data_IF_233666060104
#
_entry.id   IF_233666060104
#
_cell.length_a   1.000
_cell.length_b   1.000
_cell.length_c   1.000
_cell.angle_alpha   90.00
_cell.angle_beta   90.00
_cell.angle_gamma   90.00
#
_symmetry.space_group_name_H-M   'P 1'
#
loop_
_entity.id
_entity.type
_entity.pdbx_description
1 polymer ?
#
# COMPACT_ATOMS: atom_id res chain seq x y z
N UNK A 1 26.57 16.15 -7.79
CA UNK A 1 24.93 16.26 -7.80
C UNK A 1 24.64 15.30 -8.31
N UNK A 2 25.20 14.28 -8.89
CA UNK A 2 25.28 12.27 -9.51
C UNK A 2 25.00 11.81 -7.79
N UNK A 3 26.04 12.24 -6.89
CA UNK A 3 26.40 11.24 -5.86
C UNK A 3 25.53 11.60 -4.79
N UNK A 4 24.85 12.65 -4.70
CA UNK A 4 23.60 13.23 -4.04
C UNK A 4 22.44 12.69 -4.67
N UNK A 5 22.10 12.50 -5.76
CA UNK A 5 20.77 11.90 -6.02
C UNK A 5 20.95 10.29 -6.15
N UNK A 6 22.22 9.53 -6.25
CA UNK A 6 22.10 8.03 -5.84
C UNK A 6 21.76 7.82 -4.36
N UNK A 7 22.44 8.77 -3.47
CA UNK A 7 21.65 8.59 -2.08
C UNK A 7 20.17 8.87 -2.14
N UNK A 8 19.78 9.91 -1.91
CA UNK A 8 17.81 10.04 -1.84
C UNK A 8 17.56 8.48 -2.81
N UNK A 9 17.39 8.23 -4.31
CA UNK A 9 17.65 6.73 -4.61
C UNK A 9 17.60 5.89 -3.59
N UNK A 10 18.78 5.44 -2.56
CA UNK A 10 19.01 4.55 -2.28
C UNK A 10 17.58 4.49 -0.98
N UNK A 11 18.00 5.98 -0.24
CA UNK A 11 16.95 6.08 1.11
C UNK A 11 15.13 5.45 0.66
N UNK A 12 14.98 6.42 -0.68
CA UNK A 12 13.86 5.73 -1.01
C UNK A 12 13.42 4.34 -1.08
N UNK A 13 14.50 3.68 -1.48
CA UNK A 13 14.16 2.21 -2.19
C UNK A 13 14.37 1.91 -0.59
N UNK A 14 15.40 2.10 0.25
CA UNK A 14 14.87 1.63 1.67
C UNK A 14 13.41 1.46 2.22
N UNK A 15 12.98 3.32 1.93
CA UNK A 15 11.68 3.22 2.78
C UNK A 15 10.71 2.68 1.73
N UNK A 16 10.44 2.82 0.82
CA UNK A 16 9.85 1.38 0.06
C UNK A 16 9.84 0.27 0.23
N UNK A 17 11.04 -0.74 0.42
CA UNK A 17 10.92 -1.95 1.04
C UNK A 17 10.68 -2.03 2.23
N UNK A 18 10.78 -1.27 3.40
CA UNK A 18 10.26 -1.27 4.65
C UNK A 18 8.39 -1.09 4.38
N UNK A 19 8.40 0.14 3.52
CA UNK A 19 6.61 0.07 3.20
C UNK A 19 6.07 -1.06 2.50
N UNK A 20 6.59 -1.78 1.80
CA UNK A 20 6.30 -3.54 1.02
C UNK A 20 5.60 -4.51 2.09
N UNK A 21 7.14 -4.20 3.24
CA UNK A 21 6.70 -5.37 4.21
C UNK A 21 5.64 -4.82 5.23
N UNK A 22 5.64 -3.78 5.61
CA UNK A 22 4.10 -3.53 6.16
C UNK A 22 3.02 -3.51 5.57
N UNK A 23 2.79 -2.94 4.27
CA UNK A 23 2.07 -3.25 3.40
C UNK A 23 1.82 -5.20 3.25
N UNK A 24 2.44 -5.63 3.09
CA UNK A 24 1.90 -7.29 3.20
C UNK A 24 1.85 -7.77 4.30
N UNK A 25 2.32 -7.47 5.81
CA UNK A 25 1.80 -7.44 7.05
C UNK A 25 0.62 -6.56 7.12
N UNK A 26 0.21 -6.01 6.76
CA UNK A 26 -1.27 -5.10 6.92
C UNK A 26 -2.39 -5.47 6.65
N UNK A 27 -2.01 -6.17 5.51
CA UNK A 27 -2.82 -6.95 4.44
C UNK A 27 -3.35 -8.59 4.59
N UNK A 28 -1.86 -9.02 4.65
CA UNK A 28 -1.84 -10.36 4.28
C UNK A 28 -2.54 -10.84 6.09
N UNK A 29 -2.24 -10.34 7.51
CA UNK A 29 -2.11 -10.47 8.51
C UNK A 29 -3.35 -9.88 9.40
N UNK A 30 -3.59 -8.57 8.74
CA UNK A 30 -4.77 -7.83 9.56
C UNK A 30 -3.97 -6.96 10.83
N UNK A 31 -2.87 -6.69 10.82
CA UNK A 31 -2.10 -6.29 12.22
C UNK A 31 -2.26 -7.56 13.06
N UNK A 32 -2.88 -8.25 12.73
CA UNK A 32 -2.26 -9.30 13.88
C UNK A 32 -0.94 -10.11 13.94
N UNK A 33 -0.54 -10.24 15.37
CA UNK A 33 0.84 -11.11 15.80
C UNK A 33 0.90 -11.88 15.58
N UNK A 34 -0.70 -12.30 16.29
CA UNK A 34 -0.89 -13.94 16.77
C UNK A 34 -1.70 -14.55 15.42
N UNK A 35 -0.83 -16.16 15.08
CA UNK A 35 -1.58 -16.34 13.62
C UNK A 35 -3.16 -17.12 14.64
N UNK A 36 -3.23 -18.07 15.21
CA UNK A 36 -4.24 -18.14 16.09
C UNK A 36 -5.38 -17.22 15.85
N UNK A 37 -5.39 -16.38 15.95
CA UNK A 37 -6.51 -15.07 15.77
C UNK A 37 -6.71 -14.76 14.29
N UNK A 38 -6.10 -15.44 13.46
CA UNK A 38 -6.63 -15.17 12.12
C UNK A 38 -7.88 -15.67 11.67
N UNK A 39 -8.29 -15.16 11.01
CA UNK A 39 -9.47 -16.09 10.23
C UNK A 39 -9.58 -17.17 9.29
N UNK A 40 -9.16 -17.86 9.39
CA UNK A 40 -8.88 -19.30 9.05
C UNK A 40 -10.21 -19.83 8.23
N UNK A 41 -10.66 -19.00 7.11
CA UNK A 41 -11.67 -19.42 6.10
C UNK A 41 -11.06 -18.93 4.87
N UNK A 42 -11.73 -19.78 4.02
CA UNK A 42 -11.61 -19.52 2.86
C UNK A 42 -12.67 -19.27 1.50
N UNK A 43 -12.90 -17.59 1.69
CA UNK A 43 -13.90 -17.67 0.76
C UNK A 43 -13.44 -16.62 -0.44
N UNK A 44 -14.21 -16.72 -1.38
CA UNK A 44 -13.79 -15.91 -2.76
C UNK A 44 -15.19 -14.84 -3.14
N UNK A 45 -14.95 -14.10 -3.16
CA UNK A 45 -15.61 -12.99 -3.80
C UNK A 45 -15.25 -12.46 -5.11
N UNK A 46 -15.94 -12.66 -6.27
CA UNK A 46 -15.63 -12.43 -7.97
C UNK A 46 -16.54 -11.02 -8.16
N UNK A 47 -17.71 -11.16 -6.97
CA UNK A 47 -18.80 -9.88 -7.92
C UNK A 47 -18.08 -8.74 -6.71
N UNK A 48 -17.94 -7.38 -7.61
CA UNK A 48 -17.64 -6.25 -7.05
C UNK A 48 -18.47 -5.74 -6.54
N UNK A 49 -18.51 -5.04 -5.29
CA UNK A 49 -18.70 -4.31 -4.11
C UNK A 49 -19.94 -5.24 -3.36
N UNK A 50 -19.89 -6.18 -3.67
CA UNK A 50 -21.38 -7.57 -2.99
C UNK A 50 -20.79 -7.36 -2.03
N UNK A 51 -21.78 -7.33 -1.13
CA UNK A 51 -21.45 -7.40 0.41
C UNK A 51 -22.51 -8.07 1.18
N UNK A 52 -21.88 -9.05 1.96
CA UNK A 52 -23.39 -9.79 2.99
C UNK A 52 -23.80 -9.15 4.12
N UNK A 53 -25.28 -8.64 3.56
CA UNK A 53 -25.99 -7.67 4.70
C UNK A 53 -25.76 -8.33 5.90
N UNK A 54 -25.25 -9.16 6.56
CA UNK A 54 -24.75 -9.72 7.66
C UNK A 54 -23.87 -8.91 8.80
N UNK A 55 -23.04 -8.00 7.77
CA UNK A 55 -21.36 -7.00 8.66
C UNK A 55 -22.30 -5.51 8.60
N UNK A 56 -23.32 -5.41 7.83
CA UNK A 56 -23.81 -3.73 8.29
C UNK A 56 -22.70 -3.31 6.58
N UNK A 57 -23.60 -2.06 6.11
CA UNK A 57 -23.07 -1.14 4.92
C UNK A 57 -21.59 -0.61 4.93
N UNK A 58 -21.31 0.41 6.17
CA UNK A 58 -20.59 0.94 6.88
C UNK A 58 -18.91 0.36 7.20
N UNK A 59 -19.14 -1.29 7.42
CA UNK A 59 -18.01 -1.54 7.79
C UNK A 59 -17.39 -1.78 6.06
N UNK A 60 -18.55 -2.28 5.23
CA UNK A 60 -17.62 -2.60 3.95
C UNK A 60 -16.71 -0.54 3.03
N UNK A 61 -17.50 0.52 3.56
CA UNK A 61 -17.15 1.62 3.17
C UNK A 61 -15.75 2.18 3.65
N UNK A 62 -15.41 1.61 5.49
CA UNK A 62 -13.86 1.45 5.72
C UNK A 62 -13.70 0.80 5.07
N UNK A 63 -13.40 -0.46 4.56
CA UNK A 63 -12.37 -1.65 3.99
C UNK A 63 -12.27 -1.06 2.84
N UNK A 64 -12.71 -0.25 2.07
CA UNK A 64 -12.64 0.05 0.63
C UNK A 64 -11.49 1.33 0.33
N UNK A 65 -11.96 1.73 1.81
CA UNK A 65 -11.46 3.01 2.08
C UNK A 65 -10.23 3.08 2.12
N UNK A 66 -9.63 1.78 3.23
CA UNK A 66 -8.77 1.48 4.13
C UNK A 66 -7.74 0.91 2.53
N UNK A 67 -8.26 -0.23 1.93
CA UNK A 67 -7.55 -0.34 0.94
C UNK A 67 -6.88 0.42 -0.13
N UNK A 68 -7.81 1.96 -0.65
CA UNK A 68 -7.41 2.80 -1.41
C UNK A 68 -5.94 3.66 -0.79
N UNK A 69 -6.39 3.80 0.30
CA UNK A 69 -5.56 4.76 1.16
C UNK A 69 -4.16 3.84 1.70
N UNK A 70 -4.30 2.75 1.81
CA UNK A 70 -3.10 1.92 2.31
C UNK A 70 -2.19 1.75 0.95
N UNK A 71 -3.03 2.13 -0.61
CA UNK A 71 -1.82 1.55 -1.68
C UNK A 71 -1.51 3.27 -2.36
N UNK A 72 -2.19 4.45 -1.83
CA UNK A 72 -1.31 5.22 -2.57
C UNK A 72 0.22 5.76 -2.29
N UNK A 73 1.24 5.18 -1.07
CA UNK A 73 2.04 5.43 -0.89
C UNK A 73 2.81 4.34 -2.20
N UNK A 74 2.18 3.30 -2.32
CA UNK A 74 2.92 2.36 -3.34
C UNK A 74 2.85 2.99 -4.80
N UNK A 75 1.66 3.82 -5.49
CA UNK A 75 1.47 4.59 -6.38
C UNK A 75 2.83 5.79 -6.43
N UNK A 76 2.81 6.34 -5.10
CA UNK A 76 3.63 7.88 -5.16
C UNK A 76 5.02 7.22 -5.32
N UNK A 77 5.76 6.06 -4.39
CA UNK A 77 7.15 5.63 -4.73
C UNK A 77 7.53 4.86 -6.21
N UNK A 78 6.07 4.11 -6.95
CA UNK A 78 6.74 3.80 -7.26
C UNK A 78 6.77 4.53 -8.58
N UNK A 79 6.46 6.29 -8.87
CA UNK A 79 6.36 7.38 -9.76
C UNK A 79 7.20 8.06 -9.39
N UNK A 80 8.15 8.02 -8.39
CA UNK A 80 9.65 8.86 -7.63
C UNK A 80 10.69 7.78 -8.03
N UNK A 81 10.67 6.21 -8.13
CA UNK A 81 12.01 5.14 -8.04
C UNK A 81 11.74 4.98 -9.40
N UNK A 82 10.91 4.59 -10.46
CA UNK A 82 10.43 4.35 -11.33
C UNK A 82 9.72 5.47 -12.59
N UNK A 83 10.72 6.66 -12.28
CA UNK A 83 10.11 7.94 -12.80
C UNK A 83 10.24 7.69 -14.71
N UNK A 84 11.00 7.12 -15.17
CA UNK A 84 11.09 7.30 -16.56
C UNK A 84 10.21 5.93 -17.30
N UNK A 85 9.63 5.12 -16.36
CA UNK A 85 8.27 3.81 -16.43
C UNK A 85 7.23 4.22 -17.00
N UNK A 86 6.63 3.78 -17.98
CA UNK A 86 5.32 3.80 -18.98
C UNK A 86 4.33 3.61 -17.82
N UNK A 87 2.90 4.90 -17.92
CA UNK A 87 1.94 4.45 -16.68
C UNK A 87 1.53 3.12 -16.93
N UNK A 88 1.47 2.60 -17.99
CA UNK A 88 0.76 1.01 -18.38
C UNK A 88 1.92 -0.15 -17.55
N UNK A 89 2.91 0.59 -17.66
CA UNK A 89 3.93 -0.50 -17.06
C UNK A 89 3.71 -0.55 -14.92
N UNK A 90 3.52 0.71 -14.52
CA UNK A 90 3.27 1.14 -13.58
C UNK A 90 1.51 0.37 -13.02
N UNK A 91 0.92 0.76 -13.85
CA UNK A 91 -0.72 -0.36 -13.68
C UNK A 91 -0.17 -1.76 -13.75
N UNK A 92 0.31 -2.32 -14.95
CA UNK A 92 0.70 -3.93 -14.23
C UNK A 92 1.08 -3.82 -13.24
N UNK A 93 2.50 -3.54 -12.25
CA UNK A 93 2.73 -3.73 -11.26
C UNK A 93 1.64 -3.33 -10.12
N UNK A 94 1.05 -2.44 -9.89
CA UNK A 94 -0.04 -2.16 -8.92
C UNK A 94 -1.26 -3.21 -9.08
N UNK A 95 -1.19 -3.83 -10.32
CA UNK A 95 -2.91 -4.63 -10.88
C UNK A 95 -1.84 -6.14 -10.42
N UNK A 96 -0.55 -6.67 -10.68
CA UNK A 96 -0.17 -7.93 -10.14
C UNK A 96 0.20 -7.87 -8.81
N UNK A 97 1.08 -6.57 -8.21
CA UNK A 97 0.93 -6.65 -6.77
C UNK A 97 -0.04 -7.14 -5.90
N UNK A 98 -1.63 -6.44 -6.28
CA UNK A 98 -2.44 -6.65 -5.84
C UNK A 98 -3.49 -8.05 -5.92
N UNK A 99 -3.15 -8.45 -7.09
CA UNK A 99 -3.63 -10.07 -7.63
C UNK A 99 -2.68 -11.08 -6.76
N UNK A 100 -1.24 -10.92 -6.24
CA UNK A 100 -0.60 -11.54 -6.14
C UNK A 100 -0.81 -11.33 -4.38
N UNK A 101 -0.90 -10.60 -4.13
CA UNK A 101 -1.66 -10.34 -2.28
C UNK A 101 -2.81 -10.91 -1.80
N UNK A 102 -4.36 -11.20 -3.08
CA UNK A 102 -4.90 -12.22 -3.19
C UNK A 102 -5.26 -13.03 -3.45
N UNK A 103 -4.14 -13.58 -3.76
CA UNK A 103 -3.71 -14.89 -4.19
C UNK A 103 -3.02 -15.40 -3.21
N UNK A 104 -1.95 -15.04 -2.05
CA UNK A 104 -1.74 -15.17 -0.86
C UNK A 104 -2.54 -15.63 -0.15
N UNK A 105 -3.77 -14.49 -0.05
CA UNK A 105 -4.53 -14.78 1.23
C UNK A 105 -5.33 -16.08 1.34
N UNK A 106 -5.79 -15.96 -0.08
CA UNK A 106 -6.27 -17.48 -0.71
C UNK A 106 -5.55 -19.20 0.03
N UNK A 107 -4.32 -19.30 -0.54
CA UNK A 107 -3.38 -20.20 -0.68
C UNK A 107 -3.23 -20.35 0.87
N UNK A 108 -3.13 -19.01 1.61
CA UNK A 108 -2.30 -19.11 3.38
C UNK A 108 -3.41 -19.44 4.00
N UNK A 109 -4.92 -19.51 3.50
CA UNK A 109 -6.30 -19.28 4.42
C UNK A 109 -6.39 -18.17 5.39
N UNK A 110 -5.83 -17.42 4.64
CA UNK A 110 -6.03 -16.26 6.37
C UNK A 110 -6.83 -14.99 5.58
N UNK A 111 -8.09 -15.81 4.72
CA UNK A 111 -8.42 -14.38 4.57
C UNK A 111 -9.61 -14.86 3.27
N UNK A 112 -10.80 -13.71 3.40
CA UNK A 112 -11.60 -14.37 1.68
C UNK A 112 -10.68 -13.05 0.59
N UNK A 113 -10.57 -13.96 -0.70
CA UNK A 113 -10.00 -13.21 -2.12
C UNK A 113 -11.56 -12.15 -2.50
N UNK A 114 -10.50 -11.06 -2.33
CA UNK A 114 -12.16 -10.25 -2.99
C UNK A 114 -11.61 -9.43 -4.05
N UNK A 115 -12.60 -9.51 -5.13
CA UNK A 115 -12.28 -8.76 -6.43
C UNK A 115 -12.55 -7.41 -6.35
N UNK A 116 -13.00 -6.65 -5.17
CA UNK A 116 -13.36 -5.50 -4.60
C UNK A 116 -11.59 -4.94 -3.94
N UNK A 117 -10.85 -5.89 -3.42
CA UNK A 117 -9.88 -5.22 -2.74
C UNK A 117 -8.96 -5.19 -4.16
N UNK A 118 -8.70 -6.18 -4.77
CA UNK A 118 -7.78 -5.82 -6.30
C UNK A 118 -8.28 -4.83 -6.78
N UNK A 119 -9.52 -3.96 -6.94
CA UNK A 119 -9.65 -3.30 -7.27
C UNK A 119 -9.72 -1.87 -6.42
N UNK A 120 -10.00 -1.86 -5.43
CA UNK A 120 -9.32 -0.62 -4.53
C UNK A 120 -8.11 -0.24 -4.45
N UNK A 121 -7.29 -1.39 -4.98
CA UNK A 121 -6.00 -1.52 -4.03
C UNK A 121 -5.44 -0.98 -5.27
N UNK A 122 -5.52 -1.36 -6.10
CA UNK A 122 -5.31 -0.45 -7.80
C UNK A 122 -5.81 0.78 -8.03
N UNK A 123 -6.64 1.35 -7.77
CA UNK A 123 -7.44 2.29 -7.94
C UNK A 123 -6.66 4.14 -6.63
N UNK A 124 -5.94 3.10 -5.91
CA UNK A 124 -5.26 4.10 -4.42
C UNK A 124 -3.67 4.25 -5.13
N UNK A 125 -3.42 2.84 -5.54
CA UNK A 125 -2.11 3.41 -6.42
C UNK A 125 -2.20 3.76 -7.90
N UNK A 126 -2.96 3.98 -8.65
CA UNK A 126 -3.37 4.99 -9.49
C UNK A 126 -3.46 6.34 -8.98
N UNK A 127 -4.20 6.41 -7.58
CA UNK A 127 -4.09 8.17 -7.34
C UNK A 127 -2.85 8.77 -6.80
N UNK A 128 -1.92 7.57 -5.81
CA UNK A 128 -0.83 8.23 -5.95
C UNK A 128 -0.27 7.86 -6.54
N UNK A 129 -0.22 7.44 -8.16
CA UNK A 129 0.62 8.19 -9.44
C UNK A 129 0.05 9.65 -9.58
N UNK A 130 -1.11 9.82 -9.87
CA UNK A 130 -1.56 11.04 -10.09
C UNK A 130 -1.24 12.07 -8.96
N UNK A 131 -1.24 11.98 -7.63
CA UNK A 131 -1.05 12.89 -6.76
C UNK A 131 0.59 12.96 -7.33
N UNK A 132 1.70 12.30 -7.44
CA UNK A 132 2.95 12.35 -7.80
C UNK A 132 3.19 13.28 -9.08
N UNK A 133 2.52 13.19 -10.09
CA UNK A 133 2.36 14.14 -11.11
C UNK A 133 1.75 15.06 -10.92
N UNK A 134 0.92 15.30 -10.04
CA UNK A 134 0.27 16.73 -9.70
C UNK A 134 1.35 17.50 -8.94
N UNK A 135 2.28 17.23 -7.73
CA UNK A 135 2.72 17.71 -7.10
C UNK A 135 3.90 18.34 -8.35
N UNK A 136 4.83 17.23 -9.24
CA UNK A 136 5.32 17.74 -10.14
C UNK A 136 5.02 18.82 -11.04
N UNK A 137 3.75 19.03 -11.48
CA UNK A 137 3.30 19.64 -12.36
C UNK A 137 3.26 20.84 -11.32
N UNK A 138 2.87 21.40 -10.19
CA UNK A 138 2.75 22.57 -9.18
C UNK A 138 3.97 22.66 -9.10
N UNK A 139 5.02 22.27 -8.36
CA UNK A 139 6.37 23.06 -7.93
C UNK A 139 7.83 23.03 -8.86
N UNK A 140 7.48 22.23 -10.08
CA UNK A 140 8.74 21.91 -11.30
C UNK A 140 10.06 21.92 -10.84
N UNK A 141 9.96 20.97 -9.54
CA UNK A 141 11.31 20.85 -9.11
C UNK A 141 11.47 18.96 -8.81
N UNK A 142 11.79 18.38 -9.35
CA UNK A 142 11.63 17.36 -8.76
C UNK A 142 12.31 16.68 -7.33
N UNK A 143 13.29 17.29 -7.43
CA UNK A 143 14.46 16.67 -6.08
C UNK A 143 13.89 17.43 -4.67
N UNK A 144 13.07 18.84 -5.12
CA UNK A 144 12.49 18.95 -3.85
C UNK A 144 10.75 18.20 -3.64
N UNK A 145 10.60 17.66 -4.46
CA UNK A 145 9.26 16.58 -4.35
C UNK A 145 9.94 15.86 -3.60
N UNK A 146 10.51 15.21 -3.94
CA UNK A 146 11.37 13.68 -4.00
C UNK A 146 11.41 14.02 -2.39
N UNK A 147 12.13 14.64 -1.65
CA UNK A 147 13.27 15.47 -0.31
C UNK A 147 11.59 15.21 0.66
N UNK A 148 10.53 16.23 -0.05
CA UNK A 148 9.32 16.44 0.39
C UNK A 148 8.69 15.22 0.73
N UNK A 149 8.31 14.28 0.24
CA UNK A 149 7.92 12.96 0.05
C UNK A 149 8.60 11.85 0.95
N UNK A 150 9.76 12.05 0.83
CA UNK A 150 11.08 11.38 1.96
C UNK A 150 10.65 11.41 3.24
N UNK A 151 11.01 13.05 3.39
CA UNK A 151 10.51 13.63 4.91
C UNK A 151 9.33 12.62 5.45
N UNK A 152 8.40 12.94 4.59
CA UNK A 152 6.94 12.74 5.03
C UNK A 152 6.71 11.31 5.31
N UNK A 153 7.38 10.68 4.66
CA UNK A 153 7.37 9.04 4.36
C UNK A 153 8.34 8.44 5.57
N UNK A 154 9.30 8.89 5.98
CA UNK A 154 10.19 8.65 6.98
C UNK A 154 9.51 9.14 8.34
N UNK A 155 9.15 10.38 9.04
CA UNK A 155 8.32 10.57 9.87
C UNK A 155 6.99 9.47 10.15
N UNK A 156 5.86 9.49 8.97
CA UNK A 156 5.07 8.29 9.29
C UNK A 156 5.92 7.31 9.62
N UNK A 157 6.65 6.40 9.24
CA UNK A 157 7.10 5.17 8.80
C UNK A 157 7.83 5.21 10.62
N UNK A 158 8.54 6.17 10.91
CA UNK A 158 8.89 6.02 12.15
C UNK A 158 7.87 5.87 13.73
N UNK A 159 6.84 6.83 12.79
CA UNK A 159 5.74 7.11 13.97
C UNK A 159 4.51 5.67 14.57
N UNK A 160 5.06 5.30 12.86
CA UNK A 160 3.89 3.93 12.94
C UNK A 160 4.48 2.75 13.32
N UNK A 161 5.87 2.42 13.13
CA UNK A 161 6.78 1.41 14.10
C UNK A 161 6.94 2.00 15.57
N UNK A 162 7.16 3.14 16.05
CA UNK A 162 7.03 3.57 17.57
C UNK A 162 5.76 3.02 18.12
N UNK A 163 4.32 3.38 17.26
CA UNK A 163 3.18 2.98 17.95
C UNK A 163 3.02 1.30 17.86
N UNK A 164 3.58 0.46 16.94
CA UNK A 164 3.75 -1.01 16.91
C UNK A 164 4.40 -1.20 18.26
N UNK A 165 5.75 -1.02 18.44
CA UNK A 165 6.22 -1.12 19.16
C UNK A 165 6.18 -1.10 20.84
N UNK A 166 5.20 -0.10 21.17
CA UNK A 166 4.54 -0.04 21.85
C UNK A 166 2.87 -0.61 22.46
N UNK A 167 2.42 -1.06 20.83
CA UNK A 167 1.30 -1.89 21.31
C UNK A 167 2.03 -3.38 21.17
N UNK A 168 3.23 -3.97 21.25
CA UNK A 168 3.84 -5.21 21.18
C UNK A 168 3.97 -4.77 23.38
N UNK A 169 4.60 -3.73 23.64
CA UNK A 169 5.40 -3.68 25.15
C UNK A 169 3.81 -3.54 25.84
N UNK A 170 2.95 -3.28 25.56
CA UNK A 170 1.92 -2.67 26.13
C UNK A 170 0.46 -4.54 26.58
N UNK A 171 0.91 -5.38 25.36
CA UNK A 171 0.27 -6.18 25.53
C UNK A 171 0.90 -7.99 26.44
#
# INVERSE_FOLDING_TARGET
MEKKEKRLRAIASILFVIYLVLLVWIILFKLEFSLINLDYRRSINLIPFHYSTAVGEQFHIGEVRDNVLIFIPFGIFLSMLAFKMKLRSKILILLGTSLALETMQYVLIIGGTDITDLITNVSGGIIGIILYALLLKMVKDKQKIDILILVVAAVVTVLFLGLIAVLILAN
#
